data_IF_631481492949
#
_entry.id   IF_631481492949
#
_cell.length_a   1.000
_cell.length_b   1.000
_cell.length_c   1.000
_cell.angle_alpha   90.00
_cell.angle_beta   90.00
_cell.angle_gamma   90.00
#
_symmetry.space_group_name_H-M   'P 1'
#
loop_
_entity.id
_entity.type
_entity.pdbx_description
1 polymer ?
#
# COMPACT_ATOMS: atom_id res chain seq x y z
N UNK A 1 3.36 17.15 -3.23
CA UNK A 1 3.86 16.21 -4.83
C UNK A 1 3.76 14.78 -5.04
N UNK A 2 3.46 14.46 -6.23
CA UNK A 2 3.62 12.85 -6.73
C UNK A 2 4.46 13.43 -7.52
N UNK A 3 5.33 11.99 -7.68
CA UNK A 3 6.69 11.58 -8.79
C UNK A 3 5.77 9.94 -9.44
N UNK A 4 5.74 9.82 -10.58
CA UNK A 4 6.23 8.77 -10.61
C UNK A 4 7.85 7.91 -11.12
N UNK A 5 8.13 7.05 -9.95
CA UNK A 5 8.96 6.42 -9.82
C UNK A 5 9.40 5.00 -8.92
N UNK A 6 9.61 4.13 -8.97
CA UNK A 6 10.27 2.73 -8.22
C UNK A 6 10.04 3.12 -7.03
N UNK A 7 9.27 2.58 -6.32
CA UNK A 7 9.46 2.81 -4.62
C UNK A 7 10.50 1.98 -3.77
N UNK A 8 10.44 0.97 -4.89
CA UNK A 8 11.56 -0.03 -3.86
C UNK A 8 10.50 -1.41 -3.22
N UNK A 9 9.02 -1.02 -3.43
CA UNK A 9 8.01 -2.02 -2.67
C UNK A 9 7.41 -2.97 -4.03
N UNK A 10 6.67 -4.05 -3.57
CA UNK A 10 5.91 -4.88 -4.65
C UNK A 10 4.90 -5.22 -3.73
N UNK A 11 3.78 -5.38 -4.37
CA UNK A 11 2.51 -6.53 -3.33
C UNK A 11 2.72 -7.77 -4.51
N UNK A 12 3.06 -8.91 -4.17
CA UNK A 12 3.13 -10.49 -4.03
C UNK A 12 2.09 -11.14 -4.71
N UNK A 13 0.63 -10.86 -3.86
CA UNK A 13 -0.32 -11.19 -4.35
C UNK A 13 -1.87 -10.14 -4.36
N UNK A 14 -1.85 -9.37 -5.43
CA UNK A 14 -2.94 -8.37 -5.79
C UNK A 14 -4.39 -9.44 -6.32
N UNK A 15 -4.68 -9.07 -6.37
CA UNK A 15 -6.51 -9.70 -6.59
C UNK A 15 -6.24 -10.12 -7.98
N UNK A 16 -7.02 -11.42 -8.61
CA UNK A 16 -6.88 -12.05 -9.87
C UNK A 16 -6.91 -10.77 -11.11
N UNK A 17 -6.19 -10.66 -11.85
CA UNK A 17 -6.64 -9.50 -13.15
C UNK A 17 -5.79 -8.13 -12.76
N UNK A 18 -5.82 -8.18 -11.25
CA UNK A 18 -4.84 -6.30 -11.09
C UNK A 18 -3.50 -6.55 -11.36
N UNK A 19 -2.78 -5.32 -11.94
CA UNK A 19 -1.83 -4.72 -11.94
C UNK A 19 -1.77 -3.70 -11.78
N UNK A 20 -0.44 -3.45 -11.26
CA UNK A 20 0.45 -2.48 -11.00
C UNK A 20 0.33 -1.40 -12.26
N UNK A 21 -0.79 0.01 -12.45
CA UNK A 21 -0.86 0.98 -13.15
C UNK A 21 -0.20 2.02 -12.47
N UNK A 22 0.21 2.36 -11.51
CA UNK A 22 0.93 3.82 -10.61
C UNK A 22 1.38 3.59 -9.73
N UNK A 23 2.85 3.90 -9.58
CA UNK A 23 3.83 3.55 -8.56
C UNK A 23 4.30 5.12 -8.40
N UNK A 24 4.26 5.28 -7.41
CA UNK A 24 4.91 6.99 -7.06
C UNK A 24 5.13 7.42 -6.07
N UNK A 25 5.74 8.68 -5.54
CA UNK A 25 6.28 8.69 -4.38
C UNK A 25 5.49 9.96 -3.51
N UNK A 26 4.83 10.25 -2.41
CA UNK A 26 4.17 11.26 -2.36
C UNK A 26 4.99 12.06 -1.00
N UNK A 27 4.98 13.38 -1.15
CA UNK A 27 5.94 14.27 -0.06
C UNK A 27 4.57 14.37 0.69
N UNK A 28 3.89 14.33 2.37
CA UNK A 28 3.23 15.20 2.71
C UNK A 28 3.58 15.71 4.13
N UNK A 29 2.93 16.77 4.12
CA UNK A 29 3.03 18.47 4.70
C UNK A 29 3.16 17.96 6.23
N UNK A 30 3.13 16.62 6.84
CA UNK A 30 3.60 16.36 8.10
C UNK A 30 4.59 15.15 8.33
N UNK A 31 5.17 14.92 7.32
CA UNK A 31 5.79 13.52 7.29
C UNK A 31 7.30 14.09 6.78
N UNK A 32 8.56 13.39 7.49
CA UNK A 32 9.34 13.95 7.29
C UNK A 32 10.29 13.28 6.22
N UNK A 33 9.70 12.15 5.65
CA UNK A 33 9.87 11.32 4.50
C UNK A 33 8.84 10.87 3.79
N UNK A 34 8.94 10.68 2.25
CA UNK A 34 8.08 10.57 1.44
C UNK A 34 7.01 9.01 1.83
N UNK A 35 6.01 9.05 0.90
CA UNK A 35 4.80 7.79 1.69
C UNK A 35 5.24 7.25 -0.17
N UNK A 36 5.15 5.88 -0.31
CA UNK A 36 5.48 5.66 -1.43
C UNK A 36 3.84 4.81 -1.99
N UNK A 37 3.25 4.92 -2.61
CA UNK A 37 1.52 4.90 -2.90
C UNK A 37 1.68 3.80 -4.50
N UNK A 38 1.78 2.94 -4.46
CA UNK A 38 1.06 1.76 -5.67
C UNK A 38 0.32 1.38 -5.69
N UNK A 39 -0.56 1.73 -6.80
CA UNK A 39 -1.88 1.70 -7.36
C UNK A 39 -2.14 0.32 -8.16
N UNK A 40 -2.96 -0.52 -8.06
CA UNK A 40 -3.19 -1.96 -8.54
C UNK A 40 -4.83 -1.56 -9.09
N UNK A 41 -4.92 -2.09 -10.29
CA UNK A 41 -6.54 -2.18 -11.17
C UNK A 41 -6.34 -3.67 -12.25
N UNK A 42 -8.04 -3.66 -12.29
CA UNK A 42 -8.30 -4.54 -12.87
C UNK A 42 -8.82 -4.17 -14.32
N UNK A 43 -9.06 -2.48 -14.22
CA UNK A 43 -10.00 -1.50 -15.14
C UNK A 43 -11.11 -1.09 -14.79
N UNK A 44 -11.87 -2.02 -13.91
CA UNK A 44 -12.83 -1.20 -13.22
C UNK A 44 -12.78 -0.86 -12.26
N UNK A 45 -12.01 -1.69 -11.47
CA UNK A 45 -11.97 -2.01 -9.87
C UNK A 45 -10.03 -1.16 -9.61
N UNK A 46 -10.10 -0.65 -8.14
CA UNK A 46 -8.77 0.17 -8.01
C UNK A 46 -8.12 -0.30 -6.59
N UNK A 47 -7.24 -0.53 -6.22
CA UNK A 47 -6.53 -1.05 -5.05
C UNK A 47 -5.55 0.27 -4.80
N UNK A 48 -5.22 0.65 -4.05
CA UNK A 48 -4.17 1.39 -3.52
C UNK A 48 -3.11 1.06 -2.28
N UNK A 49 -2.09 0.98 -2.33
CA UNK A 49 -1.28 0.52 -1.35
C UNK A 49 -0.05 1.43 -1.20
N UNK A 50 -0.27 2.04 0.49
CA UNK A 50 0.76 3.12 0.60
C UNK A 50 1.66 2.18 1.79
N UNK A 51 3.03 2.61 1.57
CA UNK A 51 4.04 1.97 2.27
C UNK A 51 4.70 3.43 3.25
N UNK A 52 4.74 3.24 4.30
CA UNK A 52 5.44 4.52 4.81
C UNK A 52 6.09 4.73 5.56
N UNK A 53 7.73 5.43 6.35
CA UNK A 53 8.06 4.77 7.21
C UNK A 53 7.13 5.00 9.09
N UNK A 54 7.20 4.95 9.77
CA UNK A 54 6.49 4.62 11.19
C UNK A 54 8.07 5.43 12.10
N UNK A 55 8.03 6.42 12.64
CA UNK A 55 8.47 7.65 13.71
C UNK A 55 9.05 6.55 14.85
N UNK A 56 9.97 6.93 15.09
CA UNK A 56 10.85 6.32 16.45
C UNK A 56 9.74 6.31 17.42
N UNK A 57 9.54 5.34 17.86
CA UNK A 57 8.71 4.66 19.23
C UNK A 57 7.12 5.05 18.69
N UNK A 58 6.77 5.46 17.50
CA UNK A 58 5.29 5.09 17.02
C UNK A 58 4.94 3.32 16.73
N UNK A 59 3.73 3.73 17.09
CA UNK A 59 2.91 1.81 17.17
C UNK A 59 1.86 2.15 16.15
N UNK A 60 1.60 0.79 16.05
CA UNK A 60 0.05 0.73 15.09
C UNK A 60 0.31 -0.42 14.96
N UNK A 61 -1.22 -0.96 15.08
CA UNK A 61 -2.11 -2.31 15.38
C UNK A 61 -2.46 -2.63 13.80
N UNK A 62 -2.27 -3.89 13.75
CA UNK A 62 -3.03 -4.48 12.88
C UNK A 62 -4.37 -4.39 12.65
N UNK A 63 -4.86 -4.27 11.08
CA UNK A 63 -6.63 -3.57 11.54
C UNK A 63 -7.30 -3.72 10.71
N UNK A 64 -8.45 -4.50 10.27
CA UNK A 64 -9.06 -4.36 8.81
C UNK A 64 -10.94 -3.70 9.15
N UNK A 65 -11.17 -2.86 8.12
CA UNK A 65 -12.64 -2.08 8.32
C UNK A 65 -12.75 -2.05 6.94
N UNK A 66 -14.39 -2.23 7.06
CA UNK A 66 -15.26 -1.83 6.21
C UNK A 66 -16.09 -0.39 6.07
N UNK A 67 -16.02 0.48 5.01
CA UNK A 67 -16.79 1.54 5.46
C UNK A 67 -17.56 2.07 3.72
N UNK A 68 -18.93 0.95 4.03
CA UNK A 68 -19.30 1.28 2.50
C UNK A 68 -19.24 0.08 1.75
N UNK A 69 -18.52 -0.26 0.70
CA UNK A 69 -18.27 -0.54 -0.29
C UNK A 69 -16.21 -0.77 -0.38
N UNK A 70 -16.00 0.00 0.55
CA UNK A 70 -14.57 0.91 0.80
C UNK A 70 -13.95 -0.24 1.71
N UNK A 71 -12.74 -1.11 1.47
CA UNK A 71 -12.04 -2.25 2.07
C UNK A 71 -10.88 -1.51 2.87
N UNK A 72 -10.25 -1.34 4.25
CA UNK A 72 -9.51 -0.93 4.58
C UNK A 72 -8.43 -2.34 5.48
N UNK A 73 -7.49 -2.46 4.79
CA UNK A 73 -6.74 -3.08 5.84
C UNK A 73 -5.05 -2.19 6.27
N UNK A 74 -4.84 -2.29 7.63
CA UNK A 74 -3.55 -1.77 8.15
C UNK A 74 -2.56 -2.33 8.97
N UNK A 75 -1.63 -2.69 8.60
CA UNK A 75 -0.38 -3.51 9.46
C UNK A 75 0.65 -2.73 9.41
N UNK A 76 1.20 -3.17 10.14
CA UNK A 76 2.81 -3.01 10.61
C UNK A 76 4.04 -3.43 9.93
N UNK A 77 4.59 -3.03 9.72
CA UNK A 77 5.59 -4.33 9.15
C UNK A 77 7.33 -3.94 8.65
N UNK A 78 7.54 -3.97 10.11
CA UNK A 78 8.77 -3.52 10.47
C UNK A 78 9.03 -2.30 10.97
N UNK A 79 9.72 -1.12 10.63
CA UNK A 79 9.50 -0.05 10.97
C UNK A 79 8.68 1.18 9.52
N UNK A 80 7.98 0.06 8.83
CA UNK A 80 7.16 0.98 8.07
C UNK A 80 5.25 0.34 8.77
N UNK A 81 4.19 1.25 8.09
CA UNK A 81 3.29 0.77 7.94
C UNK A 81 2.91 0.52 6.60
N UNK A 82 2.03 -0.30 6.04
CA UNK A 82 1.39 -0.64 5.09
C UNK A 82 -0.14 -0.55 5.54
N UNK A 83 -0.86 0.66 4.35
CA UNK A 83 -2.35 0.83 4.25
C UNK A 83 -2.41 -0.12 2.93
N UNK A 84 -3.87 -0.70 2.71
CA UNK A 84 -4.40 -1.14 1.79
C UNK A 84 -5.92 -0.75 1.35
N UNK A 85 -5.95 -0.06 0.36
CA UNK A 85 -7.71 0.17 0.45
C UNK A 85 -8.27 0.16 -1.29
N UNK A 86 -9.33 -0.19 -1.16
CA UNK A 86 -9.82 -0.57 -2.74
C UNK A 86 -11.06 -0.76 -2.13
N UNK A 87 -12.41 -0.86 -3.21
CA UNK A 87 -13.77 -1.50 -3.44
C UNK A 87 -13.49 -3.01 -3.93
N UNK A 88 -12.67 -3.93 -2.97
CA UNK A 88 -12.52 -5.32 -3.25
C UNK A 88 -13.19 -5.55 -1.91
N UNK A 89 -13.23 -7.06 -2.07
CA UNK A 89 -13.53 -7.72 -0.90
C UNK A 89 -12.37 -7.56 0.33
N UNK A 90 -12.87 -7.67 1.66
CA UNK A 90 -11.94 -7.21 2.61
C UNK A 90 -10.87 -8.39 3.00
N UNK A 91 -10.74 -9.47 2.36
CA UNK A 91 -10.34 -10.47 2.27
C UNK A 91 -9.12 -10.16 1.27
N UNK A 92 -9.39 -9.17 0.03
CA UNK A 92 -8.44 -8.99 -0.98
C UNK A 92 -7.35 -7.87 -0.19
N UNK A 93 -7.74 -7.07 0.59
CA UNK A 93 -6.66 -6.14 0.65
C UNK A 93 -5.84 -6.46 1.68
N UNK A 94 -6.63 -7.47 2.76
CA UNK A 94 -5.77 -8.50 3.72
C UNK A 94 -4.93 -8.97 3.09
N UNK A 95 -5.01 -9.71 2.24
CA UNK A 95 -4.06 -10.83 1.30
C UNK A 95 -2.97 -9.97 0.51
N UNK A 96 -3.44 -8.95 -0.10
CA UNK A 96 -2.11 -7.88 -0.81
C UNK A 96 -1.62 -7.26 0.57
N UNK A 97 -1.82 -6.64 1.12
CA UNK A 97 -1.05 -6.12 1.89
C UNK A 97 0.15 -6.83 2.98
N UNK A 98 -0.78 -8.16 3.09
CA UNK A 98 0.65 -9.16 3.85
C UNK A 98 1.28 -9.55 2.79
N UNK A 99 1.09 -9.46 1.32
CA UNK A 99 2.37 -9.71 0.45
C UNK A 99 2.74 -8.22 0.28
N UNK A 100 3.18 -7.27 0.84
CA UNK A 100 4.00 -6.77 0.46
C UNK A 100 5.40 -6.58 1.07
N UNK A 101 6.37 -6.56 0.19
CA UNK A 101 7.58 -6.86 0.57
C UNK A 101 8.49 -6.22 -0.62
N UNK A 102 10.17 -5.96 0.72
CA UNK A 102 10.86 -4.67 -0.40
C UNK A 102 11.24 -5.13 -1.32
N UNK A 103 11.26 -4.87 -3.41
CA UNK A 103 11.63 -5.35 -3.90
C UNK A 103 13.34 -5.61 -4.40
N UNK A 104 14.09 -6.03 -4.63
CA UNK A 104 15.25 -5.89 -4.68
C UNK A 104 15.75 -4.32 -6.14
N UNK A 105 16.51 -3.76 -5.99
CA UNK A 105 16.69 -2.48 -6.74
C UNK A 105 16.79 -3.76 -8.17
N UNK A 106 16.97 -3.04 -8.98
CA UNK A 106 16.52 -3.24 -10.59
C UNK A 106 18.34 -3.41 -11.10
N UNK A 107 18.73 -4.15 -12.17
CA UNK A 107 19.82 -4.18 -12.67
C UNK A 107 20.09 -4.37 -14.31
#
# INVERSE_FOLDING_TARGET
EARQVPTGWAVGEAPPGFRLVSEMQRKLPNRAKPVSHLVYSDGLATMSVFVEPLNSGQRADEAANEDGALSVFVRPMGDHLVTVLGEVPTAAVQQAGRSVSRQPAAR
#
